data_IF_159533979165
#
_entry.id   IF_159533979165
#
_cell.length_a   1.000
_cell.length_b   1.000
_cell.length_c   1.000
_cell.angle_alpha   90.00
_cell.angle_beta   90.00
_cell.angle_gamma   90.00
#
_symmetry.space_group_name_H-M   'P 1'
#
loop_
_entity.id
_entity.type
_entity.pdbx_description
1 polymer ?
#
# COMPACT_ATOMS: atom_id res chain seq x y z
N UNK A 1 9.51 21.80 1.21
CA UNK A 1 8.75 21.16 1.64
C UNK A 1 7.94 20.17 0.55
N UNK A 2 7.26 19.27 1.65
CA UNK A 2 7.21 17.85 0.73
C UNK A 2 5.98 18.13 0.13
N UNK A 3 5.48 17.99 -1.29
CA UNK A 3 4.47 18.61 -1.98
C UNK A 3 3.19 16.78 -2.49
N UNK A 4 4.15 15.77 -2.77
CA UNK A 4 3.95 14.80 -3.07
C UNK A 4 3.95 13.43 -2.10
N UNK A 5 3.37 12.21 -2.13
CA UNK A 5 4.04 10.56 -1.83
C UNK A 5 5.04 10.51 -1.99
N UNK A 6 5.39 10.92 -3.51
CA UNK A 6 6.66 10.48 -4.33
C UNK A 6 7.52 11.01 -3.59
N UNK A 7 7.74 12.64 -3.41
CA UNK A 7 8.68 13.46 -2.81
C UNK A 7 8.99 12.63 -1.29
N UNK A 8 7.94 12.26 -0.75
CA UNK A 8 8.22 11.87 0.81
C UNK A 8 8.79 10.58 0.87
N UNK A 9 8.42 9.49 0.15
CA UNK A 9 9.07 8.93 -0.37
C UNK A 9 10.19 8.48 -0.56
N UNK A 10 10.99 9.24 -1.67
CA UNK A 10 12.31 8.71 -2.37
C UNK A 10 12.71 10.17 -1.74
N UNK A 11 12.89 10.78 -1.44
CA UNK A 11 13.82 11.99 -0.63
C UNK A 11 13.68 12.09 0.90
N UNK A 12 12.22 11.66 1.45
CA UNK A 12 12.79 11.90 2.83
C UNK A 12 12.70 10.52 3.99
N UNK A 13 12.41 9.42 2.87
CA UNK A 13 12.52 7.71 3.43
C UNK A 13 13.13 7.46 3.16
N UNK A 14 13.52 7.26 1.92
CA UNK A 14 15.32 6.28 1.24
C UNK A 14 16.21 7.45 1.38
N UNK A 15 16.24 8.77 1.33
CA UNK A 15 17.95 9.47 1.74
C UNK A 15 17.65 10.42 2.59
N UNK A 16 16.44 10.74 3.38
CA UNK A 16 17.36 11.38 4.76
C UNK A 16 16.89 10.45 5.46
N UNK A 17 16.36 9.23 5.87
CA UNK A 17 16.43 8.77 7.01
C UNK A 17 15.92 7.19 6.76
N UNK A 18 16.91 6.75 5.92
CA UNK A 18 16.87 5.03 5.47
C UNK A 18 17.03 4.13 6.65
N UNK A 19 17.93 4.62 7.63
CA UNK A 19 18.25 3.50 8.48
C UNK A 19 17.14 3.52 9.75
N UNK A 20 16.52 4.46 10.00
CA UNK A 20 15.34 4.76 11.11
C UNK A 20 14.35 3.40 11.35
N UNK A 21 13.87 2.55 11.81
CA UNK A 21 12.85 2.16 12.00
C UNK A 21 11.62 2.90 11.41
N UNK A 22 10.73 2.03 10.37
CA UNK A 22 9.22 2.99 9.86
C UNK A 22 8.68 2.10 10.76
N UNK A 23 8.41 0.83 11.17
CA UNK A 23 7.64 -0.07 11.37
C UNK A 23 8.10 -1.51 12.72
N UNK A 24 7.68 -1.47 13.67
CA UNK A 24 7.77 -2.34 14.61
C UNK A 24 6.58 -3.61 14.94
N UNK A 25 6.49 -4.48 14.61
CA UNK A 25 5.32 -4.90 14.71
C UNK A 25 5.69 -6.87 15.04
N UNK A 26 4.67 -7.61 15.37
CA UNK A 26 4.58 -8.95 15.82
C UNK A 26 4.39 -9.41 15.02
N UNK A 27 5.06 -10.75 14.29
CA UNK A 27 4.83 -11.67 13.25
C UNK A 27 3.87 -12.31 13.41
N UNK A 28 2.78 -13.43 12.99
CA UNK A 28 1.97 -13.92 12.70
C UNK A 28 2.18 -15.52 13.73
N UNK A 29 3.52 -15.74 14.29
CA UNK A 29 3.40 -16.56 15.20
C UNK A 29 3.07 -16.03 16.67
N UNK A 30 2.81 -14.67 16.69
CA UNK A 30 3.00 -13.91 18.01
C UNK A 30 3.84 -14.08 18.82
N UNK A 31 5.31 -14.43 18.60
CA UNK A 31 6.31 -14.30 19.35
C UNK A 31 7.18 -13.32 18.84
N UNK A 32 7.79 -13.48 17.39
CA UNK A 32 9.02 -12.43 17.07
C UNK A 32 8.48 -11.12 16.77
N UNK A 33 9.22 -9.96 17.00
CA UNK A 33 8.67 -8.80 16.62
C UNK A 33 10.16 -8.69 15.14
N UNK A 34 9.49 -8.00 14.30
CA UNK A 34 10.14 -7.62 13.40
C UNK A 34 9.91 -6.30 13.08
N UNK A 35 11.02 -5.76 12.96
CA UNK A 35 11.25 -4.07 12.40
C UNK A 35 11.37 -4.16 11.34
N UNK A 36 11.13 -2.82 10.09
CA UNK A 36 11.72 -2.61 8.83
C UNK A 36 12.35 -1.29 9.44
N UNK A 37 12.95 -1.23 8.50
CA UNK A 37 13.78 0.33 8.48
C UNK A 37 12.90 1.50 7.07
N UNK A 38 13.24 2.29 7.14
CA UNK A 38 12.92 3.22 6.04
C UNK A 38 13.37 2.72 4.74
N UNK A 39 14.83 2.25 4.74
CA UNK A 39 15.05 2.31 3.64
C UNK A 39 14.21 0.11 3.10
N UNK A 40 14.33 -0.41 4.20
CA UNK A 40 13.50 -1.92 3.73
C UNK A 40 12.13 -1.61 3.20
N UNK A 41 11.66 -0.51 3.60
CA UNK A 41 9.53 0.08 3.87
C UNK A 41 9.96 0.71 2.28
N UNK A 42 10.85 1.33 1.64
CA UNK A 42 11.30 1.68 0.36
C UNK A 42 10.59 0.35 -0.94
N UNK A 43 11.62 -0.42 -0.32
CA UNK A 43 12.03 -1.39 -1.20
C UNK A 43 11.03 -2.20 -1.65
N UNK A 44 10.49 -2.25 -0.33
CA UNK A 44 8.94 -3.37 -0.86
C UNK A 44 7.99 -2.66 -1.56
N UNK A 45 7.63 -0.91 -1.31
CA UNK A 45 7.03 -0.02 -1.87
C UNK A 45 7.41 -0.69 -3.65
N UNK A 46 8.47 -0.27 -3.54
CA UNK A 46 8.96 -0.42 -5.22
C UNK A 46 8.54 -1.22 -6.14
N UNK A 47 8.57 -3.05 -5.39
CA UNK A 47 8.03 -3.75 -5.72
C UNK A 47 6.69 -3.90 -5.68
N UNK A 48 6.05 -3.50 -5.08
CA UNK A 48 4.68 -3.28 -4.80
C UNK A 48 4.09 -2.42 -6.35
N UNK A 49 5.08 -1.24 -6.20
CA UNK A 49 4.89 -1.01 -7.99
C UNK A 49 5.15 -1.48 -8.83
N UNK A 50 6.21 -1.76 -9.01
CA UNK A 50 6.18 -3.39 -10.36
C UNK A 50 4.97 -4.61 -10.42
N UNK A 51 4.70 -4.80 -9.30
CA UNK A 51 3.62 -5.86 -9.28
C UNK A 51 1.95 -5.23 -10.00
N UNK A 52 1.90 -4.00 -9.44
CA UNK A 52 0.70 -3.31 -9.74
C UNK A 52 0.84 -3.01 -11.41
N UNK A 53 1.83 -2.17 -11.70
CA UNK A 53 2.15 -2.29 -12.88
C UNK A 53 2.41 -3.25 -14.20
N UNK A 54 2.54 -4.38 -13.68
CA UNK A 54 2.62 -5.91 -14.42
C UNK A 54 1.21 -6.31 -14.65
N UNK A 55 0.19 -5.97 -13.65
CA UNK A 55 -0.83 -6.68 -13.44
C UNK A 55 -2.46 -5.87 -14.08
N UNK A 56 -1.45 -4.37 -13.85
CA UNK A 56 -2.82 -3.18 -14.76
C UNK A 56 -2.28 -2.88 -15.39
N UNK A 57 -2.67 -3.57 -16.73
CA UNK A 57 -2.59 -2.24 -17.81
C UNK A 57 -3.04 -0.99 -18.14
N UNK A 58 -2.56 0.26 -18.47
CA UNK A 58 -2.48 1.30 -17.96
C UNK A 58 -3.41 1.96 -16.77
N UNK A 59 -2.64 1.60 -15.99
CA UNK A 59 -2.65 1.49 -14.52
C UNK A 59 -2.90 3.29 -13.82
N UNK A 60 -2.81 4.11 -14.88
CA UNK A 60 -2.79 5.72 -14.53
C UNK A 60 -4.34 5.89 -14.10
N UNK A 61 -5.24 6.60 -12.77
CA UNK A 61 -6.41 6.39 -12.64
C UNK A 61 -7.27 5.28 -12.83
N UNK A 62 -6.49 4.22 -12.74
CA UNK A 62 -7.64 2.91 -12.23
C UNK A 62 -8.03 2.74 -10.87
N UNK A 63 -8.44 2.10 -10.00
CA UNK A 63 -8.53 1.78 -8.63
C UNK A 63 -8.39 0.37 -8.13
N UNK A 64 -7.58 0.27 -7.39
CA UNK A 64 -7.20 -0.43 -6.51
C UNK A 64 -8.06 -0.69 -4.87
N UNK A 65 -8.36 -1.68 -5.04
CA UNK A 65 -9.04 -1.52 -3.84
C UNK A 65 -8.07 -2.38 -2.45
N UNK A 66 -8.22 -2.33 -1.60
CA UNK A 66 -7.27 -2.87 -0.48
C UNK A 66 -8.23 -3.16 0.71
N UNK A 67 -8.58 -4.31 0.86
CA UNK A 67 -9.32 -4.85 1.82
C UNK A 67 -8.40 -5.59 2.51
N UNK A 68 -8.58 -5.06 3.89
CA UNK A 68 -7.51 -5.58 4.39
C UNK A 68 -7.22 -4.97 5.88
N UNK A 69 -6.97 -5.87 7.52
CA UNK A 69 -7.03 -5.18 8.78
C UNK A 69 -5.27 -4.18 8.09
N UNK A 70 -5.43 -3.55 9.72
CA UNK A 70 -4.17 -2.92 9.52
C UNK A 70 -2.79 -3.87 9.61
N UNK A 71 -1.94 -4.06 8.87
CA UNK A 71 -0.74 -3.94 9.03
C UNK A 71 0.04 -3.68 7.84
N UNK A 72 1.71 -4.19 8.36
CA UNK A 72 2.62 -3.71 7.73
C UNK A 72 1.96 -3.31 5.91
N UNK A 73 1.91 -5.12 5.70
CA UNK A 73 1.45 -4.86 3.52
C UNK A 73 0.29 -3.87 3.13
N UNK A 74 -0.40 -3.51 4.23
CA UNK A 74 -1.55 -2.31 4.10
C UNK A 74 -0.98 -1.23 3.66
N UNK A 75 0.35 -1.09 4.03
CA UNK A 75 0.83 0.62 4.08
C UNK A 75 1.92 0.07 2.86
N UNK A 76 2.09 -0.94 2.30
CA UNK A 76 3.64 -1.14 1.34
C UNK A 76 2.46 -0.71 0.25
N UNK A 77 1.41 -1.89 0.48
CA UNK A 77 -0.21 -1.95 -0.97
C UNK A 77 0.11 -0.44 -1.21
N UNK A 78 -0.47 0.26 -0.04
CA UNK A 78 -1.21 1.66 -0.25
C UNK A 78 0.01 2.44 -1.31
N UNK A 79 0.91 2.94 -0.75
CA UNK A 79 2.07 3.87 -1.03
C UNK A 79 2.15 2.86 -2.56
N UNK A 80 2.39 1.90 -2.72
CA UNK A 80 2.89 0.58 -3.88
C UNK A 80 1.87 1.59 -4.98
N UNK A 81 0.17 0.87 -4.84
CA UNK A 81 -0.58 1.25 -5.77
C UNK A 81 -0.17 3.29 -6.26
N UNK A 82 -0.60 3.91 -5.07
CA UNK A 82 -0.40 5.30 -5.67
C UNK A 82 0.61 5.64 -6.52
N UNK A 83 2.04 5.39 -5.92
CA UNK A 83 3.23 5.19 -6.57
C UNK A 83 3.20 4.70 -8.12
N UNK A 84 2.25 4.25 -8.40
CA UNK A 84 2.09 3.00 -9.89
C UNK A 84 1.37 3.88 -10.43
N UNK A 85 0.56 4.96 -10.03
CA UNK A 85 -0.40 6.10 -10.85
C UNK A 85 -2.27 5.75 -10.30
N UNK A 86 -2.30 4.67 -9.36
CA UNK A 86 -3.36 4.28 -9.61
C UNK A 86 -4.24 5.09 -8.28
N UNK A 87 -5.82 5.07 -8.09
CA UNK A 87 -6.31 5.70 -7.00
C UNK A 87 -6.42 4.49 -6.05
N UNK A 88 -6.22 4.46 -4.65
CA UNK A 88 -6.39 3.65 -3.75
C UNK A 88 -7.76 3.60 -3.42
N UNK A 89 -8.62 2.48 -2.88
CA UNK A 89 -9.78 2.84 -2.41
C UNK A 89 -9.64 1.58 -1.45
N UNK A 90 -10.15 2.46 -0.15
CA UNK A 90 -9.95 1.58 1.11
C UNK A 90 -11.43 0.35 1.38
N UNK A 91 -11.22 -0.68 2.08
CA UNK A 91 -12.47 -1.43 1.85
C UNK A 91 -12.41 -1.94 3.17
N UNK A 92 -13.47 -2.22 3.73
CA UNK A 92 -13.45 -2.39 4.91
C UNK A 92 -14.22 -4.18 5.00
N UNK A 93 -12.80 -5.13 5.47
CA UNK A 93 -13.40 -6.10 5.32
C UNK A 93 -14.67 -6.76 6.28
N UNK A 94 -15.24 -6.03 7.53
CA UNK A 94 -15.97 -6.44 8.18
C UNK A 94 -17.37 -6.20 7.82
N UNK A 95 -17.25 -5.17 6.50
CA UNK A 95 -18.72 -5.29 6.20
C UNK A 95 -19.28 -6.95 5.67
N UNK A 96 -20.95 -6.78 5.69
CA UNK A 96 -21.41 -7.65 5.05
C UNK A 96 -21.16 -7.66 3.35
N UNK A 97 -21.90 -8.72 2.97
CA UNK A 97 -21.64 -8.98 1.40
C UNK A 97 -22.61 -8.29 0.65
N UNK A 98 -23.87 -7.63 1.35
CA UNK A 98 -24.31 -6.54 0.59
C UNK A 98 -23.89 -5.17 0.36
N UNK A 99 -22.64 -4.73 1.36
CA UNK A 99 -22.77 -3.53 1.75
C UNK A 99 -21.63 -3.77 0.41
N UNK A 100 -20.77 -4.46 0.78
CA UNK A 100 -19.22 -4.63 0.07
C UNK A 100 -19.74 -4.75 -1.53
N UNK A 101 -20.56 -5.31 -2.25
CA UNK A 101 -21.07 -5.66 -3.72
C UNK A 101 -21.39 -3.92 -3.81
N UNK A 102 -22.29 -3.56 -3.10
CA UNK A 102 -22.99 -1.65 -3.22
C UNK A 102 -21.85 -0.95 -3.11
N UNK A 103 -20.68 -1.05 -2.89
CA UNK A 103 -19.61 -0.30 -2.73
C UNK A 103 -18.87 -0.24 -3.75
N UNK A 104 -18.39 -1.90 -4.07
CA UNK A 104 -17.51 -2.40 -5.60
C UNK A 104 -18.46 -1.90 -6.94
N UNK A 105 -19.65 -2.16 -6.79
CA UNK A 105 -20.30 -1.26 -7.68
C UNK A 105 -20.69 -0.18 -8.23
N UNK A 106 -20.24 0.39 -6.87
CA UNK A 106 -19.58 2.19 -6.87
C UNK A 106 -18.30 2.25 -7.90
N UNK A 107 -17.58 2.16 -7.12
CA UNK A 107 -16.10 2.26 -7.12
C UNK A 107 -15.57 1.54 -8.81
N UNK A 108 -16.21 0.20 -9.13
CA UNK A 108 -15.29 -0.41 -9.97
C UNK A 108 -14.03 -0.95 -10.26
N UNK A 109 -13.62 -1.68 -9.08
CA UNK A 109 -11.61 -1.49 -8.73
C UNK A 109 -11.53 -2.41 -9.64
N UNK A 110 -10.13 -2.26 -10.27
CA UNK A 110 -9.39 -2.75 -11.53
C UNK A 110 -8.75 -3.95 -10.61
N UNK A 111 -8.34 -4.12 -9.70
CA UNK A 111 -7.67 -5.10 -8.33
C UNK A 111 -8.14 -4.92 -7.33
N UNK A 112 -8.53 -5.68 -6.44
CA UNK A 112 -8.57 -5.79 -5.36
C UNK A 112 -7.23 -6.88 -4.87
N UNK A 113 -7.04 -5.90 -3.68
CA UNK A 113 -5.90 -6.88 -3.02
C UNK A 113 -5.78 -7.19 -1.54
#
# INVERSE_FOLDING_TARGET
MINTVYELITDVMAKQYPDRVAFRYVAADGKTVVEKTYAQYVQDIRRAVTYFKENIPDIKGKRVGIMSRNCYEYGVNSFGAILAGAVVVTINQKKTWPELEYELGLVEPSLIV
#
